data_IF_770775608675
#
_entry.id   IF_770775608675
#
_cell.length_a   1.000
_cell.length_b   1.000
_cell.length_c   1.000
_cell.angle_alpha   90.00
_cell.angle_beta   90.00
_cell.angle_gamma   90.00
#
_symmetry.space_group_name_H-M   'P 1'
#
loop_
_entity.id
_entity.type
_entity.pdbx_description
1 polymer ?
2 non-polymer ?
3 non-polymer ?
4 non-polymer ?
5 non-polymer ?
6 water ?
#
# COMPACT_ATOMS: atom_id res chain seq x y z
N UNK A 7 -10.82 18.78 16.03
CA UNK A 7 -11.12 17.52 15.31
C UNK A 7 -11.05 17.76 13.80
N UNK A 8 -10.00 17.23 13.16
CA UNK A 8 -9.84 17.38 11.72
C UNK A 8 -8.88 16.28 11.24
N UNK A 9 -9.28 15.58 10.19
CA UNK A 9 -8.51 14.47 9.67
C UNK A 9 -7.19 14.95 9.06
N UNK A 10 -6.22 14.04 9.01
CA UNK A 10 -4.94 14.32 8.37
C UNK A 10 -5.12 14.16 6.87
N UNK A 11 -4.64 15.14 6.12
CA UNK A 11 -4.76 15.10 4.68
C UNK A 11 -3.83 14.04 4.10
N UNK A 12 -2.52 14.15 4.37
CA UNK A 12 -1.57 13.25 3.74
C UNK A 12 -1.35 11.97 4.51
N UNK A 13 -1.43 10.85 3.77
CA UNK A 13 -1.15 9.52 4.30
C UNK A 13 -0.14 8.79 3.43
N UNK A 14 0.66 7.96 4.10
CA UNK A 14 1.60 7.06 3.46
C UNK A 14 0.93 5.71 3.41
N UNK A 15 0.99 5.04 2.25
CA UNK A 15 0.39 3.72 2.09
C UNK A 15 1.40 2.90 1.28
N UNK A 16 2.16 2.06 1.98
CA UNK A 16 3.20 1.30 1.31
C UNK A 16 3.24 -0.14 1.78
N UNK A 17 3.52 -1.04 0.85
CA UNK A 17 3.70 -2.43 1.19
C UNK A 17 5.03 -2.86 0.60
N UNK A 18 5.77 -3.62 1.41
CA UNK A 18 7.09 -4.09 1.04
C UNK A 18 7.07 -5.59 0.78
N UNK A 19 7.87 -6.01 -0.19
CA UNK A 19 7.96 -7.41 -0.60
C UNK A 19 9.38 -7.93 -0.41
N UNK A 20 9.48 -9.24 -0.12
CA UNK A 20 10.76 -9.89 0.03
C UNK A 20 11.49 -9.72 -1.31
N UNK A 21 12.64 -9.02 -1.34
CA UNK A 21 13.36 -8.78 -2.59
C UNK A 21 13.73 -10.02 -3.41
N UNK A 22 14.30 -11.03 -2.73
CA UNK A 22 14.75 -12.24 -3.39
C UNK A 22 13.59 -13.01 -4.03
N UNK A 23 12.50 -13.18 -3.28
CA UNK A 23 11.34 -13.92 -3.77
C UNK A 23 10.62 -13.16 -4.89
N UNK A 24 10.47 -11.83 -4.74
CA UNK A 24 9.76 -11.05 -5.75
C UNK A 24 10.55 -11.00 -7.06
N UNK A 25 11.88 -11.04 -6.97
CA UNK A 25 12.73 -10.95 -8.15
C UNK A 25 12.62 -12.19 -9.03
N UNK A 26 12.17 -13.32 -8.47
CA UNK A 26 12.01 -14.56 -9.20
C UNK A 26 11.00 -14.42 -10.35
N UNK A 27 9.99 -13.56 -10.17
CA UNK A 27 8.95 -13.38 -11.17
C UNK A 27 9.47 -12.74 -12.46
N UNK A 28 8.89 -13.16 -13.59
CA UNK A 28 9.21 -12.59 -14.89
C UNK A 28 8.20 -11.45 -15.12
N UNK A 29 8.32 -10.75 -16.26
CA UNK A 29 7.47 -9.62 -16.56
C UNK A 29 5.99 -10.00 -16.65
N UNK A 30 5.68 -11.13 -17.30
CA UNK A 30 4.30 -11.55 -17.45
C UNK A 30 3.66 -11.77 -16.08
N UNK A 31 4.42 -12.33 -15.14
CA UNK A 31 3.92 -12.58 -13.79
C UNK A 31 3.64 -11.25 -13.06
N UNK A 32 4.55 -10.28 -13.16
CA UNK A 32 4.31 -9.00 -12.53
C UNK A 32 3.04 -8.37 -13.10
N UNK A 33 2.93 -8.36 -14.44
CA UNK A 33 1.78 -7.78 -15.11
C UNK A 33 0.49 -8.48 -14.66
N UNK A 34 0.56 -9.80 -14.44
CA UNK A 34 -0.63 -10.53 -14.04
C UNK A 34 -1.02 -10.13 -12.62
N UNK A 35 -0.03 -9.94 -11.77
CA UNK A 35 -0.31 -9.55 -10.40
C UNK A 35 -0.93 -8.16 -10.33
N UNK A 36 -0.40 -7.22 -11.12
CA UNK A 36 -0.97 -5.88 -11.13
C UNK A 36 -2.40 -5.96 -11.65
N UNK A 37 -2.63 -6.79 -12.68
CA UNK A 37 -3.95 -6.94 -13.26
C UNK A 37 -4.94 -7.40 -12.18
N UNK A 38 -4.55 -8.44 -11.43
CA UNK A 38 -5.38 -8.99 -10.37
C UNK A 38 -5.61 -7.96 -9.27
N UNK A 39 -4.59 -7.15 -8.99
CA UNK A 39 -4.69 -6.15 -7.94
C UNK A 39 -5.71 -5.07 -8.34
N UNK A 40 -5.62 -4.58 -9.58
CA UNK A 40 -6.58 -3.60 -10.04
C UNK A 40 -8.01 -4.18 -9.97
N UNK A 41 -8.17 -5.48 -10.28
CA UNK A 41 -9.47 -6.14 -10.21
C UNK A 41 -9.99 -6.18 -8.79
N UNK A 42 -9.06 -6.31 -7.82
CA UNK A 42 -9.42 -6.37 -6.43
C UNK A 42 -9.82 -4.99 -5.92
N UNK A 43 -9.24 -3.96 -6.54
CA UNK A 43 -9.54 -2.58 -6.14
C UNK A 43 -10.90 -2.11 -6.65
N UNK A 44 -11.27 -2.57 -7.85
CA UNK A 44 -12.46 -2.12 -8.56
C UNK A 44 -13.74 -2.09 -7.73
N UNK A 45 -14.12 -3.18 -7.01
CA UNK A 45 -15.37 -3.15 -6.23
C UNK A 45 -15.38 -2.32 -4.95
N UNK A 46 -14.20 -1.82 -4.55
CA UNK A 46 -14.08 -1.11 -3.27
C UNK A 46 -14.58 0.32 -3.37
N UNK A 47 -14.48 0.95 -4.55
CA UNK A 47 -14.96 2.31 -4.69
C UNK A 47 -14.88 2.74 -6.15
N UNK A 48 -15.85 3.53 -6.66
CA UNK A 48 -15.81 3.98 -8.06
C UNK A 48 -14.50 4.62 -8.52
N UNK A 49 -13.79 5.36 -7.64
CA UNK A 49 -12.56 6.03 -8.05
C UNK A 49 -11.44 5.02 -8.25
N UNK A 50 -11.65 3.76 -7.84
CA UNK A 50 -10.63 2.74 -8.01
C UNK A 50 -10.91 1.82 -9.19
N UNK A 51 -11.97 2.12 -9.97
CA UNK A 51 -12.39 1.26 -11.06
C UNK A 51 -11.58 1.47 -12.35
N UNK A 52 -11.00 2.66 -12.56
CA UNK A 52 -10.28 2.94 -13.79
C UNK A 52 -8.84 3.38 -13.52
N UNK A 53 -7.91 2.74 -14.25
CA UNK A 53 -6.50 3.08 -14.18
C UNK A 53 -5.94 3.35 -15.57
N UNK A 54 -5.06 4.35 -15.63
CA UNK A 54 -4.49 4.80 -16.88
C UNK A 54 -2.99 5.03 -16.82
N UNK A 55 -2.38 5.02 -18.00
CA UNK A 55 -0.99 5.35 -18.16
C UNK A 55 -0.92 6.87 -17.97
N UNK A 56 0.21 7.37 -17.44
CA UNK A 56 0.39 8.80 -17.25
C UNK A 56 0.63 9.45 -18.61
N UNK A 57 0.55 10.79 -18.69
CA UNK A 57 0.74 11.50 -19.95
C UNK A 57 0.90 13.02 -19.78
N UNK A 58 1.29 13.67 -20.88
CA UNK A 58 1.54 15.10 -20.94
C UNK A 58 0.22 15.87 -20.91
N UNK A 59 -0.48 15.88 -22.04
CA UNK A 59 -1.76 16.56 -22.12
C UNK A 59 -2.77 15.73 -21.34
N UNK A 60 -3.92 16.32 -21.01
CA UNK A 60 -4.91 15.54 -20.31
C UNK A 60 -5.44 14.46 -21.26
N UNK A 61 -5.46 14.77 -22.56
CA UNK A 61 -5.94 13.80 -23.55
C UNK A 61 -5.03 12.58 -23.54
N UNK A 62 -3.72 12.82 -23.53
CA UNK A 62 -2.74 11.75 -23.53
C UNK A 62 -2.87 10.89 -22.27
N UNK A 63 -3.11 11.55 -21.12
CA UNK A 63 -3.15 10.86 -19.83
C UNK A 63 -4.42 10.04 -19.58
N UNK A 64 -5.43 10.17 -20.44
CA UNK A 64 -6.70 9.46 -20.30
C UNK A 64 -6.97 8.55 -21.50
N UNK A 65 -6.02 8.45 -22.43
CA UNK A 65 -6.23 7.66 -23.64
C UNK A 65 -6.00 6.15 -23.44
N UNK A 66 -5.20 5.78 -22.43
CA UNK A 66 -4.84 4.38 -22.26
C UNK A 66 -5.33 3.83 -20.92
N UNK A 67 -6.53 3.26 -20.96
CA UNK A 67 -7.20 2.68 -19.80
C UNK A 67 -6.74 1.22 -19.68
N UNK A 68 -5.88 0.93 -18.70
CA UNK A 68 -5.33 -0.41 -18.55
C UNK A 68 -6.36 -1.38 -17.97
N UNK A 69 -7.41 -0.86 -17.32
CA UNK A 69 -8.47 -1.70 -16.79
C UNK A 69 -9.43 -2.12 -17.90
N UNK A 70 -9.37 -1.46 -19.06
CA UNK A 70 -10.18 -1.87 -20.20
C UNK A 70 -9.34 -2.66 -21.18
N UNK A 71 -8.09 -2.22 -21.36
CA UNK A 71 -7.19 -2.84 -22.31
C UNK A 71 -5.94 -3.34 -21.59
N UNK A 72 -5.99 -4.62 -21.20
CA UNK A 72 -4.93 -5.30 -20.45
C UNK A 72 -3.56 -5.13 -21.10
N UNK A 73 -3.49 -5.23 -22.44
CA UNK A 73 -2.21 -5.16 -23.12
C UNK A 73 -1.51 -3.81 -22.87
N UNK A 74 -2.25 -2.80 -22.39
CA UNK A 74 -1.62 -1.52 -22.12
C UNK A 74 -0.65 -1.64 -20.95
N UNK A 75 -0.90 -2.54 -19.99
CA UNK A 75 0.00 -2.70 -18.85
C UNK A 75 1.46 -2.84 -19.28
N UNK A 76 1.70 -3.64 -20.32
CA UNK A 76 3.05 -3.86 -20.83
C UNK A 76 3.65 -2.56 -21.35
N UNK A 77 2.79 -1.60 -21.73
CA UNK A 77 3.27 -0.33 -22.23
C UNK A 77 3.73 0.54 -21.06
N UNK A 78 3.05 0.38 -19.91
CA UNK A 78 3.43 1.11 -18.70
C UNK A 78 4.83 0.67 -18.30
N UNK A 79 5.03 -0.65 -18.24
CA UNK A 79 6.30 -1.26 -17.86
C UNK A 79 7.39 -0.86 -18.83
N UNK A 80 7.14 -1.05 -20.13
CA UNK A 80 8.10 -0.74 -21.18
C UNK A 80 8.58 0.71 -21.12
N UNK A 81 7.67 1.63 -20.77
CA UNK A 81 7.96 3.05 -20.69
C UNK A 81 8.60 3.44 -19.35
N UNK A 82 8.10 2.84 -18.26
CA UNK A 82 8.50 3.20 -16.91
C UNK A 82 9.66 2.37 -16.36
N UNK A 83 9.84 1.13 -16.82
CA UNK A 83 10.89 0.29 -16.29
C UNK A 83 12.25 0.99 -16.35
N UNK A 84 13.09 0.73 -15.35
CA UNK A 84 14.41 1.31 -15.28
C UNK A 84 15.39 0.27 -15.85
N UNK A 85 16.65 0.66 -16.00
CA UNK A 85 17.66 -0.24 -16.57
C UNK A 85 18.07 -1.33 -15.59
N UNK A 86 17.51 -1.33 -14.37
CA UNK A 86 17.86 -2.34 -13.38
C UNK A 86 16.66 -2.72 -12.52
N UNK A 87 15.43 -2.47 -13.01
CA UNK A 87 14.29 -2.84 -12.18
C UNK A 87 12.97 -2.70 -12.92
N UNK A 88 12.06 -3.63 -12.61
CA UNK A 88 10.70 -3.61 -13.09
C UNK A 88 10.02 -2.46 -12.38
N UNK A 89 9.34 -1.57 -13.13
CA UNK A 89 8.66 -0.46 -12.47
C UNK A 89 7.47 -0.02 -13.31
N UNK A 90 6.37 0.31 -12.63
CA UNK A 90 5.22 0.81 -13.36
C UNK A 90 4.46 1.80 -12.48
N UNK A 91 3.99 2.84 -13.16
CA UNK A 91 3.26 3.93 -12.53
C UNK A 91 1.95 4.11 -13.29
N UNK A 92 0.85 4.17 -12.53
CA UNK A 92 -0.48 4.33 -13.08
C UNK A 92 -1.19 5.40 -12.27
N UNK A 93 -2.19 6.05 -12.86
CA UNK A 93 -3.00 7.00 -12.12
C UNK A 93 -4.46 6.62 -12.39
N UNK A 94 -5.37 7.07 -11.52
CA UNK A 94 -6.75 6.65 -11.66
C UNK A 94 -7.61 7.63 -12.47
N UNK A 95 -6.97 8.61 -13.14
CA UNK A 95 -7.68 9.54 -14.01
C UNK A 95 -8.28 10.74 -13.30
N UNK A 96 -8.16 10.80 -11.97
CA UNK A 96 -8.64 11.93 -11.19
C UNK A 96 -7.44 12.76 -10.76
N UNK A 97 -7.47 14.06 -11.11
CA UNK A 97 -6.41 15.00 -10.81
C UNK A 97 -6.36 15.43 -9.35
N UNK A 98 -7.52 15.82 -8.82
CA UNK A 98 -7.65 16.41 -7.50
C UNK A 98 -7.64 15.37 -6.38
N UNK A 99 -6.72 15.49 -5.39
CA UNK A 99 -6.70 14.57 -4.25
C UNK A 99 -7.97 14.66 -3.42
N UNK A 100 -8.70 15.78 -3.54
CA UNK A 100 -9.93 15.98 -2.79
C UNK A 100 -11.05 15.13 -3.40
N UNK A 101 -10.86 14.63 -4.62
CA UNK A 101 -11.88 13.83 -5.28
C UNK A 101 -11.42 12.39 -5.48
N UNK A 102 -10.45 11.95 -4.68
CA UNK A 102 -9.99 10.56 -4.77
C UNK A 102 -8.89 10.32 -5.80
N UNK A 103 -8.22 11.38 -6.27
CA UNK A 103 -7.11 11.22 -7.20
C UNK A 103 -6.06 10.31 -6.56
N UNK A 104 -5.51 9.37 -7.34
CA UNK A 104 -4.57 8.44 -6.77
C UNK A 104 -3.63 7.90 -7.85
N UNK A 105 -2.39 7.62 -7.42
CA UNK A 105 -1.37 7.06 -8.29
C UNK A 105 -0.84 5.79 -7.64
N UNK A 106 -0.42 4.85 -8.49
CA UNK A 106 0.14 3.59 -8.05
C UNK A 106 1.55 3.48 -8.58
N UNK A 107 2.48 3.10 -7.70
CA UNK A 107 3.87 2.92 -8.07
C UNK A 107 4.29 1.55 -7.56
N UNK A 108 4.67 0.68 -8.50
CA UNK A 108 5.11 -0.67 -8.21
C UNK A 108 6.53 -0.85 -8.73
N UNK A 109 7.41 -1.39 -7.89
CA UNK A 109 8.77 -1.59 -8.34
C UNK A 109 9.24 -2.95 -7.83
N UNK A 110 10.05 -3.64 -8.63
CA UNK A 110 10.60 -4.94 -8.26
C UNK A 110 12.03 -4.97 -8.80
N UNK A 111 13.01 -4.88 -7.89
CA UNK A 111 14.39 -4.77 -8.31
C UNK A 111 15.32 -5.85 -7.75
N UNK A 112 14.92 -6.49 -6.65
CA UNK A 112 15.81 -7.44 -6.01
C UNK A 112 16.46 -6.83 -4.76
N UNK A 113 16.09 -5.57 -4.48
CA UNK A 113 16.53 -4.81 -3.32
C UNK A 113 15.27 -4.36 -2.58
N UNK A 114 15.33 -4.39 -1.24
CA UNK A 114 14.18 -4.07 -0.40
C UNK A 114 13.57 -2.71 -0.72
N UNK A 115 14.44 -1.71 -0.88
CA UNK A 115 14.02 -0.33 -1.12
C UNK A 115 13.16 -0.23 -2.39
N UNK A 116 13.49 -1.03 -3.41
CA UNK A 116 12.79 -0.97 -4.69
C UNK A 116 12.02 -2.26 -4.99
N UNK A 117 11.46 -2.83 -3.93
CA UNK A 117 10.60 -4.00 -3.99
C UNK A 117 9.39 -3.65 -3.15
N UNK A 118 8.47 -2.88 -3.75
CA UNK A 118 7.33 -2.41 -2.97
C UNK A 118 6.22 -1.88 -3.87
N UNK A 119 5.10 -1.59 -3.21
CA UNK A 119 3.92 -1.05 -3.85
C UNK A 119 3.45 0.13 -3.03
N UNK A 120 3.18 1.25 -3.71
CA UNK A 120 2.71 2.41 -2.98
C UNK A 120 1.53 3.04 -3.71
N UNK A 121 0.53 3.45 -2.92
CA UNK A 121 -0.63 4.18 -3.40
C UNK A 121 -0.48 5.58 -2.84
N UNK A 122 -0.42 6.59 -3.72
CA UNK A 122 -0.19 7.96 -3.29
C UNK A 122 -1.19 8.93 -3.90
N UNK A 123 -1.78 9.84 -3.13
CA UNK A 123 -1.67 9.98 -1.70
C UNK A 123 -2.93 9.29 -1.19
N UNK A 124 -2.75 8.26 -0.35
CA UNK A 124 -3.87 7.47 0.16
C UNK A 124 -4.85 8.32 0.96
N UNK A 125 -4.42 9.51 1.39
CA UNK A 125 -5.33 10.36 2.13
C UNK A 125 -6.55 10.74 1.28
N UNK A 126 -6.38 10.64 -0.04
CA UNK A 126 -7.44 10.95 -0.99
C UNK A 126 -8.55 9.92 -0.91
N UNK A 127 -8.19 8.65 -0.62
CA UNK A 127 -9.16 7.57 -0.48
C UNK A 127 -9.89 7.72 0.84
N UNK A 128 -9.12 8.02 1.87
CA UNK A 128 -9.68 8.15 3.20
C UNK A 128 -10.87 9.10 3.21
N UNK A 129 -10.90 10.07 2.28
CA UNK A 129 -12.02 11.00 2.34
C UNK A 129 -13.18 10.56 1.45
N UNK A 130 -12.93 9.77 0.40
CA UNK A 130 -14.02 9.34 -0.46
C UNK A 130 -14.65 8.05 0.09
N UNK A 131 -13.87 7.24 0.83
CA UNK A 131 -14.45 6.04 1.39
C UNK A 131 -15.50 6.37 2.46
N UNK A 132 -16.67 5.75 2.36
CA UNK A 132 -17.75 5.95 3.32
C UNK A 132 -17.48 5.10 4.58
N UNK A 133 -16.69 4.03 4.43
CA UNK A 133 -16.33 3.16 5.55
C UNK A 133 -14.86 2.80 5.36
N UNK A 134 -13.96 3.78 5.57
CA UNK A 134 -12.53 3.61 5.28
C UNK A 134 -11.72 2.51 6.00
N UNK A 135 -12.00 2.21 7.27
CA UNK A 135 -11.22 1.19 7.94
C UNK A 135 -11.30 -0.15 7.19
N UNK A 136 -12.53 -0.61 6.96
CA UNK A 136 -12.74 -1.88 6.27
C UNK A 136 -12.24 -1.83 4.82
N UNK A 137 -12.45 -0.70 4.12
CA UNK A 137 -12.03 -0.61 2.73
C UNK A 137 -10.50 -0.69 2.63
N UNK A 138 -9.79 -0.01 3.54
CA UNK A 138 -8.34 -0.10 3.53
C UNK A 138 -7.89 -1.51 3.88
N UNK A 139 -8.54 -2.14 4.84
CA UNK A 139 -8.20 -3.52 5.16
C UNK A 139 -8.39 -4.39 3.92
N UNK A 140 -9.44 -4.14 3.12
CA UNK A 140 -9.68 -4.93 1.92
C UNK A 140 -8.49 -4.80 0.95
N UNK A 141 -7.90 -3.60 0.89
CA UNK A 141 -6.75 -3.37 0.01
C UNK A 141 -5.59 -4.20 0.52
N UNK A 142 -5.33 -4.19 1.83
CA UNK A 142 -4.28 -5.03 2.40
C UNK A 142 -4.52 -6.50 2.08
N UNK A 143 -5.77 -6.96 2.24
CA UNK A 143 -6.12 -8.35 1.95
C UNK A 143 -5.78 -8.72 0.51
N UNK A 144 -6.08 -7.83 -0.43
CA UNK A 144 -5.79 -8.07 -1.84
C UNK A 144 -4.29 -8.21 -2.06
N UNK A 145 -3.50 -7.34 -1.42
CA UNK A 145 -2.06 -7.41 -1.63
C UNK A 145 -1.51 -8.73 -1.09
N UNK A 146 -1.98 -9.11 0.10
CA UNK A 146 -1.50 -10.33 0.74
C UNK A 146 -1.83 -11.57 -0.09
N UNK A 147 -3.01 -11.59 -0.71
CA UNK A 147 -3.38 -12.76 -1.49
C UNK A 147 -2.59 -12.81 -2.81
N UNK A 148 -2.31 -11.65 -3.41
CA UNK A 148 -1.63 -11.59 -4.70
C UNK A 148 -0.12 -11.73 -4.55
N UNK A 149 0.43 -11.13 -3.49
CA UNK A 149 1.86 -11.17 -3.23
C UNK A 149 2.16 -11.91 -1.93
N UNK A 150 2.35 -13.23 -1.96
CA UNK A 150 2.72 -13.96 -0.75
C UNK A 150 4.10 -13.51 -0.24
N UNK A 151 4.82 -12.71 -1.05
CA UNK A 151 6.14 -12.23 -0.68
C UNK A 151 6.07 -11.01 0.23
N UNK A 152 4.86 -10.53 0.54
CA UNK A 152 4.71 -9.33 1.36
C UNK A 152 5.35 -9.53 2.74
N UNK A 153 6.18 -8.56 3.15
CA UNK A 153 6.91 -8.62 4.42
C UNK A 153 6.47 -7.51 5.39
N UNK A 154 5.84 -6.47 4.88
CA UNK A 154 5.41 -5.40 5.78
C UNK A 154 4.41 -4.52 5.03
N UNK A 155 3.54 -3.86 5.78
CA UNK A 155 2.62 -2.92 5.18
C UNK A 155 2.27 -1.85 6.20
N UNK A 156 2.12 -0.61 5.73
CA UNK A 156 1.78 0.47 6.65
C UNK A 156 0.91 1.51 5.93
N UNK A 157 -0.16 1.90 6.64
CA UNK A 157 -1.02 3.02 6.29
C UNK A 157 -0.93 3.96 7.49
N UNK A 158 -0.36 5.14 7.28
CA UNK A 158 -0.19 6.07 8.39
C UNK A 158 -0.20 7.51 7.91
N UNK A 159 -0.65 8.45 8.75
CA UNK A 159 -0.57 9.85 8.39
C UNK A 159 0.91 10.18 8.16
N UNK A 160 1.18 10.99 7.12
CA UNK A 160 2.53 11.38 6.78
C UNK A 160 3.20 12.09 7.96
N UNK A 161 2.47 13.07 8.54
CA UNK A 161 3.01 13.85 9.65
C UNK A 161 3.39 12.97 10.83
N UNK A 162 2.57 11.95 11.11
CA UNK A 162 2.83 11.02 12.19
C UNK A 162 4.13 10.26 11.94
N UNK A 163 4.23 9.65 10.75
CA UNK A 163 5.40 8.84 10.43
C UNK A 163 6.67 9.68 10.55
N UNK A 164 6.68 10.86 9.92
CA UNK A 164 7.87 11.70 9.90
C UNK A 164 8.22 12.31 11.27
N UNK A 165 7.24 12.79 12.02
CA UNK A 165 7.58 13.52 13.23
C UNK A 165 7.22 12.87 14.56
N UNK A 166 6.51 11.74 14.55
CA UNK A 166 6.14 11.17 15.84
C UNK A 166 6.47 9.70 15.96
N UNK A 167 6.91 9.03 14.87
CA UNK A 167 7.17 7.60 14.99
C UNK A 167 8.12 7.38 16.18
N UNK A 168 7.84 6.34 16.96
CA UNK A 168 8.60 6.06 18.18
C UNK A 168 10.07 5.75 17.88
N UNK A 169 10.29 4.88 16.90
CA UNK A 169 11.64 4.42 16.60
C UNK A 169 12.13 5.08 15.33
N UNK A 170 13.19 5.91 15.44
CA UNK A 170 13.68 6.66 14.29
C UNK A 170 14.24 5.79 13.16
N UNK A 171 14.83 4.66 13.55
CA UNK A 171 15.52 3.78 12.63
C UNK A 171 14.73 2.53 12.26
N UNK A 172 13.41 2.54 12.52
CA UNK A 172 12.55 1.41 12.23
C UNK A 172 11.34 1.85 11.42
N UNK A 173 10.74 0.87 10.77
CA UNK A 173 9.46 1.09 10.12
C UNK A 173 8.42 1.27 11.23
N UNK A 174 7.18 1.55 10.83
CA UNK A 174 6.05 1.69 11.73
C UNK A 174 4.88 0.88 11.20
N UNK A 175 4.00 0.42 12.10
CA UNK A 175 2.83 -0.34 11.68
C UNK A 175 1.75 0.65 11.24
N UNK A 176 1.85 1.90 11.68
CA UNK A 176 0.87 2.92 11.32
C UNK A 176 -0.52 2.68 11.91
N UNK A 177 -1.53 3.36 11.34
CA UNK A 177 -2.91 3.20 11.77
C UNK A 177 -3.40 1.78 11.46
N UNK A 178 -3.18 1.38 10.20
CA UNK A 178 -3.51 0.04 9.76
C UNK A 178 -2.24 -0.51 9.12
N UNK A 179 -1.85 -1.71 9.52
CA UNK A 179 -0.64 -2.26 8.95
C UNK A 179 -0.62 -3.77 8.96
N UNK A 180 0.41 -4.31 8.29
CA UNK A 180 0.62 -5.73 8.18
C UNK A 180 1.95 -6.14 8.79
N UNK A 181 1.88 -7.13 9.68
CA UNK A 181 3.03 -7.74 10.32
C UNK A 181 3.02 -9.22 9.95
N UNK A 182 4.10 -9.76 9.37
CA UNK A 182 4.10 -11.16 8.92
C UNK A 182 4.28 -12.20 10.03
N UNK A 183 3.54 -12.04 11.13
CA UNK A 183 3.59 -13.03 12.20
C UNK A 183 2.25 -13.05 12.93
N UNK A 184 1.87 -14.19 13.55
CA UNK A 184 0.65 -14.25 14.36
C UNK A 184 0.90 -13.36 15.58
N UNK A 185 -0.16 -12.70 16.06
CA UNK A 185 -0.06 -11.82 17.21
C UNK A 185 -1.20 -12.16 18.17
N UNK A 186 -0.98 -11.91 19.47
CA UNK A 186 -1.97 -12.21 20.49
C UNK A 186 -2.56 -10.89 20.99
N UNK A 187 -3.90 -10.85 21.10
CA UNK A 187 -4.63 -9.66 21.53
C UNK A 187 -4.16 -9.17 22.89
N UNK A 188 -3.75 -10.11 23.76
CA UNK A 188 -3.32 -9.79 25.11
C UNK A 188 -2.07 -8.91 25.12
N UNK A 189 -1.31 -8.89 24.01
CA UNK A 189 -0.10 -8.07 23.98
C UNK A 189 -0.38 -6.65 23.47
N UNK A 190 -1.57 -6.41 22.93
CA UNK A 190 -1.84 -5.08 22.38
C UNK A 190 -2.93 -4.34 23.15
N UNK A 191 -3.02 -3.00 22.94
CA UNK A 191 -4.05 -2.18 23.58
C UNK A 191 -5.46 -2.61 23.19
N UNK A 192 -6.43 -2.18 24.01
CA UNK A 192 -7.83 -2.52 23.78
C UNK A 192 -8.35 -1.86 22.50
N UNK A 193 -7.76 -0.71 22.13
CA UNK A 193 -8.17 0.03 20.95
C UNK A 193 -7.71 -0.66 19.66
N UNK A 194 -6.79 -1.62 19.79
CA UNK A 194 -6.25 -2.34 18.64
C UNK A 194 -7.10 -3.55 18.28
N UNK A 195 -7.39 -3.70 16.99
CA UNK A 195 -8.08 -4.87 16.48
C UNK A 195 -7.05 -5.66 15.67
N UNK A 196 -6.95 -6.96 15.95
CA UNK A 196 -6.05 -7.86 15.24
C UNK A 196 -6.88 -8.74 14.29
N UNK A 197 -6.47 -8.78 13.01
CA UNK A 197 -7.13 -9.62 12.04
C UNK A 197 -6.11 -10.67 11.61
N UNK A 198 -6.35 -11.92 11.99
CA UNK A 198 -5.47 -13.02 11.67
C UNK A 198 -5.61 -13.41 10.20
N UNK A 199 -4.46 -13.51 9.51
CA UNK A 199 -4.42 -13.91 8.11
C UNK A 199 -3.58 -15.17 8.09
N UNK A 200 -4.18 -16.38 8.24
CA UNK A 200 -3.40 -17.63 8.26
C UNK A 200 -2.49 -17.77 7.05
N UNK A 201 -1.26 -18.20 7.28
CA UNK A 201 -0.27 -18.35 6.22
C UNK A 201 0.32 -17.02 5.77
N UNK A 202 0.07 -15.95 6.54
CA UNK A 202 0.59 -14.64 6.20
C UNK A 202 1.07 -13.90 7.44
N UNK A 203 0.14 -13.63 8.36
CA UNK A 203 0.45 -12.90 9.57
C UNK A 203 -0.78 -12.23 10.16
N UNK A 204 -0.66 -10.92 10.43
CA UNK A 204 -1.73 -10.18 11.06
C UNK A 204 -1.86 -8.77 10.51
N UNK A 205 -3.11 -8.32 10.39
CA UNK A 205 -3.42 -6.95 10.07
C UNK A 205 -3.82 -6.28 11.39
N UNK A 206 -3.22 -5.13 11.68
CA UNK A 206 -3.55 -4.39 12.89
C UNK A 206 -4.31 -3.12 12.52
N UNK A 207 -5.39 -2.86 13.25
CA UNK A 207 -6.16 -1.63 13.15
C UNK A 207 -5.99 -0.98 14.52
N UNK A 208 -5.13 0.04 14.59
CA UNK A 208 -4.79 0.65 15.86
C UNK A 208 -5.69 1.83 16.17
N UNK A 209 -6.80 1.52 16.86
CA UNK A 209 -7.77 2.51 17.28
C UNK A 209 -8.54 3.07 16.11
N UNK A 210 -9.14 4.24 16.35
CA UNK A 210 -9.94 4.95 15.38
C UNK A 210 -9.02 5.79 14.50
N UNK A 211 -9.55 6.21 13.34
CA UNK A 211 -8.84 7.05 12.40
C UNK A 211 -8.13 8.20 13.14
N UNK A 212 -6.79 8.30 13.02
CA UNK A 212 -6.04 9.39 13.65
C UNK A 212 -6.62 10.70 13.14
N UNK A 213 -6.88 11.65 14.05
CA UNK A 213 -7.54 12.89 13.67
C UNK A 213 -6.55 14.06 13.81
N UNK A 221 -0.10 9.88 19.31
CA UNK A 221 -1.05 8.76 19.10
C UNK A 221 -0.50 7.49 19.72
N UNK A 222 -0.72 7.36 21.04
CA UNK A 222 -0.27 6.20 21.80
C UNK A 222 -0.83 4.92 21.17
N UNK A 223 -1.98 5.03 20.49
CA UNK A 223 -2.60 3.88 19.85
C UNK A 223 -1.62 3.23 18.87
N UNK A 224 -0.96 4.05 18.06
CA UNK A 224 0.00 3.51 17.11
C UNK A 224 1.32 3.28 17.82
N UNK A 225 1.72 4.23 18.68
CA UNK A 225 2.98 4.13 19.39
C UNK A 225 3.09 2.86 20.22
N UNK A 226 2.02 2.54 20.97
CA UNK A 226 2.03 1.37 21.82
C UNK A 226 2.16 0.10 20.99
N UNK A 227 1.57 0.11 19.78
CA UNK A 227 1.65 -1.06 18.91
C UNK A 227 3.09 -1.20 18.39
N UNK A 228 3.70 -0.10 17.94
CA UNK A 228 5.07 -0.15 17.48
C UNK A 228 6.00 -0.64 18.59
N UNK A 229 5.77 -0.16 19.81
CA UNK A 229 6.57 -0.56 20.94
C UNK A 229 6.50 -2.07 21.12
N UNK A 230 5.30 -2.63 21.12
CA UNK A 230 5.15 -4.06 21.32
C UNK A 230 5.82 -4.82 20.19
N UNK A 231 5.64 -4.36 18.94
CA UNK A 231 6.24 -5.03 17.79
C UNK A 231 7.76 -5.02 17.91
N UNK A 232 8.33 -3.92 18.40
CA UNK A 232 9.77 -3.80 18.53
C UNK A 232 10.26 -4.76 19.61
N UNK A 233 9.51 -4.86 20.73
CA UNK A 233 9.89 -5.75 21.84
C UNK A 233 9.88 -7.21 21.40
N UNK A 234 8.98 -7.55 20.45
CA UNK A 234 8.86 -8.89 19.92
C UNK A 234 9.94 -9.15 18.86
N UNK A 235 10.64 -8.10 18.43
CA UNK A 235 11.65 -8.22 17.41
C UNK A 235 11.03 -8.29 16.01
N UNK A 236 9.78 -7.83 15.90
CA UNK A 236 9.05 -7.89 14.64
C UNK A 236 9.04 -6.57 13.88
N UNK A 237 9.49 -5.46 14.49
CA UNK A 237 9.46 -4.18 13.80
C UNK A 237 10.74 -4.09 12.97
N UNK A 238 10.65 -4.08 11.61
CA UNK A 238 11.85 -4.09 10.79
C UNK A 238 12.60 -2.76 10.75
N UNK A 239 13.92 -2.81 10.52
CA UNK A 239 14.70 -1.58 10.38
C UNK A 239 14.28 -0.88 9.08
N UNK A 240 14.48 0.43 9.01
CA UNK A 240 14.23 1.19 7.79
C UNK A 240 15.16 0.72 6.67
N UNK A 241 16.39 0.36 7.05
CA UNK A 241 17.40 -0.06 6.08
C UNK A 241 17.53 -1.59 6.09
X LIG B 1 7.30 17.79 6.69
X LIG B 1 6.68 16.45 6.66
X LIG B 1 5.36 16.43 7.38
X LIG B 1 4.45 17.40 6.78
X LIG B 1 5.03 18.73 6.95
X LIG B 1 6.34 18.81 6.21
X LIG B 1 3.09 17.30 7.33
X LIG B 1 2.18 16.38 6.55
X LIG B 1 1.05 17.06 6.05
X LIG B 1 8.58 17.81 5.94
X LIG B 1 8.51 18.22 4.47
X LIG B 1 7.86 16.99 3.38
X LIG B 1 8.18 15.71 3.94
X LIG B 1 8.34 17.29 2.06
X LIG B 1 6.33 17.23 3.42
X LIG C 1 8.82 11.78 2.31
X LIG C 1 7.71 10.96 2.93
X LIG C 1 10.10 10.94 2.32
X LIG C 1 8.45 12.14 0.87
X LIG C 1 9.05 13.04 3.12
X LIG D 1 -5.51 14.83 0.58
X LIG D 1 -6.16 14.47 1.90
X LIG D 1 -4.49 13.74 0.20
X LIG D 1 -6.58 14.91 -0.50
X LIG D 1 -4.80 16.17 0.71
X LIG E 1 -2.01 -18.98 12.15
X LIG E 1 -3.16 -19.11 11.34
X LIG E 1 -0.75 -18.85 11.38
X LIG E 1 -0.93 -19.08 9.99
X LIG F 1 -19.48 0.78 0.44
X LIG F 1 -20.36 1.68 0.27
X LIG F 1 -19.79 -0.45 0.25
X LIG F 1 -18.30 1.09 0.79
#
# INVERSE_FOLDING_TARGET
SNAMTDAKAFRRYIFELYFDPARLLELDDDQHLQRIERFLDALAPLHPVLENWYLCGDSLRDALSHNVTEHRQDLAKALSRDRRTRAVELVLWNGEEDPLKGGLSLDYEASGRAVSSRLQLEDAGSLLQVFDAPASSFVAIFLAVLEIWPETTWGMLAPHAYFVHQRTFPDRRSIGWIGFCPHPLRATDFPAATELVDIPGRGTLLLNGREPMDETRREHFERVGEADIKLMELGYLPPLRG
EPE N1 C2 C3 N4 C5 C6 C7 C8 O8 C9 C10 S O1S O2S O3S
PO4 P O1 O2 O3 O4
PO4 P O1 O2 O3 O4
EDO C1 O1 C2 O2
CO3 C O1 O2 O3
#
